data_IF_203810777838
#
_entry.id   IF_203810777838
#
_cell.length_a   1.000
_cell.length_b   1.000
_cell.length_c   1.000
_cell.angle_alpha   90.00
_cell.angle_beta   90.00
_cell.angle_gamma   90.00
#
_symmetry.space_group_name_H-M   'P 1'
#
loop_
_entity.id
_entity.type
_entity.pdbx_description
1 polymer ?
#
# COMPACT_ATOMS: atom_id res chain seq x y z
N UNK A 1 17.27 0.58 3.68
CA UNK A 1 15.90 0.14 3.35
C UNK A 1 14.80 0.99 2.95
N UNK A 2 14.85 2.05 3.88
CA UNK A 2 13.45 2.93 4.25
C UNK A 2 13.11 3.42 2.16
N UNK A 3 14.76 3.99 1.66
CA UNK A 3 14.54 4.14 0.65
C UNK A 3 14.30 3.41 -0.75
N UNK A 4 14.60 2.05 -0.12
CA UNK A 4 14.36 1.05 -1.20
C UNK A 4 12.74 0.76 -1.26
N UNK A 5 12.32 0.49 0.02
CA UNK A 5 10.51 0.30 0.12
C UNK A 5 9.91 1.89 -0.57
N UNK A 6 10.23 2.92 -0.61
CA UNK A 6 9.94 4.05 -1.35
C UNK A 6 9.80 3.70 -2.82
N UNK A 7 11.58 3.16 -3.55
CA UNK A 7 11.06 2.96 -4.70
C UNK A 7 10.07 1.72 -5.28
N UNK A 8 9.95 0.64 -4.30
CA UNK A 8 8.60 0.30 -4.56
C UNK A 8 7.25 0.29 -4.83
N UNK A 9 7.39 1.66 -3.69
CA UNK A 9 6.19 2.35 -3.41
C UNK A 9 6.00 3.06 -4.83
N UNK A 10 6.74 3.86 -5.47
CA UNK A 10 6.82 4.89 -6.29
C UNK A 10 6.62 3.53 -7.88
N UNK A 11 6.96 2.55 -8.02
CA UNK A 11 6.68 1.73 -8.64
C UNK A 11 5.13 1.16 -8.97
N UNK A 12 4.60 1.10 -7.68
CA UNK A 12 3.06 0.19 -7.36
C UNK A 12 2.30 1.87 -7.93
N UNK A 13 2.54 3.12 -7.28
CA UNK A 13 1.96 4.40 -7.83
C UNK A 13 1.95 4.37 -9.05
N UNK A 14 2.99 4.00 -10.15
CA UNK A 14 3.43 3.90 -11.42
C UNK A 14 1.89 2.83 -12.07
N UNK A 15 1.91 1.65 -11.47
CA UNK A 15 1.09 0.65 -11.94
C UNK A 15 -0.12 0.71 -11.36
N UNK A 16 -1.00 1.59 -10.25
CA UNK A 16 -2.08 1.88 -10.16
C UNK A 16 -2.32 3.64 -10.59
N UNK A 17 -1.45 4.30 -11.35
CA UNK A 17 -2.03 4.99 -12.11
C UNK A 17 -2.13 5.47 -13.62
N UNK A 18 -0.93 5.37 -14.03
CA UNK A 18 -0.23 5.14 -15.09
C UNK A 18 -0.62 3.80 -15.87
N UNK A 19 -0.43 2.98 -15.33
CA UNK A 19 -0.71 1.82 -16.30
C UNK A 19 -1.92 1.11 -15.39
N UNK A 20 -2.93 1.39 -15.10
CA UNK A 20 -4.07 1.27 -13.94
C UNK A 20 -4.96 0.12 -14.70
N UNK A 21 -5.65 0.36 -15.78
CA UNK A 21 -6.26 -1.31 -16.44
C UNK A 21 -5.54 -2.35 -16.54
N UNK A 22 -4.41 -2.06 -17.03
CA UNK A 22 -3.35 -3.76 -16.86
C UNK A 22 -3.05 -3.79 -15.30
N UNK A 23 -2.77 -3.05 -14.67
CA UNK A 23 -2.72 -3.66 -13.25
C UNK A 23 -3.97 -3.72 -12.50
N UNK A 24 -4.71 -3.11 -12.97
CA UNK A 24 -6.36 -3.34 -12.31
C UNK A 24 -6.84 -5.11 -13.01
N UNK A 25 -6.84 -5.32 -13.88
CA UNK A 25 -7.33 -6.48 -14.57
C UNK A 25 -6.29 -7.94 -14.18
N UNK A 26 -4.78 -7.71 -14.39
CA UNK A 26 -4.13 -8.53 -14.45
C UNK A 26 -3.20 -9.01 -13.13
N UNK A 27 -3.07 -7.74 -12.16
CA UNK A 27 -2.50 -7.81 -11.12
C UNK A 27 -3.21 -7.72 -10.11
N UNK A 28 -4.42 -6.81 -9.77
CA UNK A 28 -5.38 -6.82 -8.74
C UNK A 28 -6.83 -7.93 -9.50
N UNK A 29 -6.41 -8.56 -10.41
CA UNK A 29 -8.00 -9.52 -10.84
C UNK A 29 -9.18 -8.74 -10.56
N UNK A 30 -9.36 -7.71 -11.08
CA UNK A 30 -10.73 -7.39 -10.54
C UNK A 30 -11.22 -7.26 -12.17
N UNK A 31 -12.96 -7.47 -12.12
CA UNK A 31 -13.79 -8.03 -12.89
C UNK A 31 -14.21 -6.48 -13.26
N UNK A 32 -13.78 -5.90 -14.54
CA UNK A 32 -14.15 -4.88 -15.13
C UNK A 32 -15.15 -4.86 -15.88
N UNK A 33 -16.61 -5.78 -15.97
CA UNK A 33 -17.43 -6.15 -17.17
C UNK A 33 -18.25 -5.24 -16.09
N UNK A 34 -18.21 -5.61 -15.26
CA UNK A 34 -20.13 -5.06 -14.38
C UNK A 34 -19.89 -3.55 -14.52
N UNK A 35 -20.98 -3.00 -13.96
CA UNK A 35 -21.47 -1.48 -13.55
C UNK A 35 -20.45 -0.86 -12.87
N UNK A 36 -19.62 -1.42 -12.15
CA UNK A 36 -18.66 -0.87 -10.83
C UNK A 36 -17.24 -0.59 -11.69
N UNK A 37 -16.69 -1.09 -12.49
CA UNK A 37 -15.96 -1.00 -13.36
C UNK A 37 -14.95 0.42 -13.40
N UNK A 38 -16.00 1.65 -13.20
CA UNK A 38 -15.24 3.48 -13.49
C UNK A 38 -15.13 2.91 -11.72
N UNK A 39 -16.13 3.02 -10.56
CA UNK A 39 -15.91 3.09 -9.47
C UNK A 39 -14.68 2.54 -8.60
N UNK A 40 -14.42 1.16 -9.31
CA UNK A 40 -13.26 0.27 -9.13
C UNK A 40 -11.62 0.74 -9.91
N UNK A 41 -11.89 1.58 -10.94
CA UNK A 41 -10.30 2.19 -11.40
C UNK A 41 -10.23 3.03 -10.78
N UNK A 42 -10.88 4.00 -10.19
CA UNK A 42 -11.36 5.32 -9.64
C UNK A 42 -10.40 5.36 -8.31
N UNK A 43 -11.26 4.44 -7.34
CA UNK A 43 -10.66 3.95 -6.60
C UNK A 43 -8.84 3.54 -6.07
N UNK A 44 -8.57 2.55 -7.17
CA UNK A 44 -7.22 1.98 -7.35
C UNK A 44 -6.48 3.14 -7.87
N UNK A 45 -6.91 3.90 -8.57
CA UNK A 45 -6.17 5.09 -9.20
C UNK A 45 -5.78 6.04 -8.11
N UNK A 46 -6.61 6.54 -7.02
CA UNK A 46 -6.78 6.67 -5.78
C UNK A 46 -5.71 6.31 -4.80
N UNK A 47 -5.44 5.43 -4.51
CA UNK A 47 -4.74 4.27 -4.24
C UNK A 47 -3.36 4.69 -4.68
N UNK A 48 -3.15 4.56 -6.29
CA UNK A 48 -1.91 4.85 -6.65
C UNK A 48 -1.15 5.76 -6.49
N UNK A 49 -2.28 7.14 -6.18
CA UNK A 49 -1.95 8.40 -6.07
C UNK A 49 -0.98 8.98 -4.86
N UNK A 50 -1.61 7.97 -3.60
CA UNK A 50 -0.99 7.47 -2.13
C UNK A 50 -0.08 6.67 -2.11
N UNK A 51 0.53 5.89 -2.78
CA UNK A 51 1.65 5.19 -3.69
C UNK A 51 2.83 6.09 -3.64
N UNK A 52 2.44 7.23 -4.38
CA UNK A 52 3.61 7.78 -5.48
C UNK A 52 4.07 9.28 -4.09
N UNK A 53 3.09 9.65 -3.34
CA UNK A 53 3.25 10.16 -2.14
C UNK A 53 4.24 9.83 -0.85
N UNK A 54 3.56 8.06 -0.35
CA UNK A 54 4.15 7.37 0.39
C UNK A 54 5.49 6.95 -0.19
N UNK A 55 5.77 6.63 -1.28
CA UNK A 55 7.13 6.62 -1.76
C UNK A 55 8.13 7.69 -1.57
N UNK A 56 7.66 8.73 -2.46
CA UNK A 56 8.44 10.33 -2.36
C UNK A 56 9.00 10.67 -1.28
N UNK A 57 8.28 10.33 0.16
CA UNK A 57 7.65 10.42 1.38
C UNK A 57 9.52 9.89 2.16
N UNK A 58 9.29 8.68 2.01
CA UNK A 58 9.96 7.34 2.08
C UNK A 58 11.60 7.63 1.55
N UNK A 59 11.67 8.11 0.02
CA UNK A 59 13.23 8.36 -0.34
C UNK A 59 13.31 9.71 0.43
N UNK A 60 12.77 10.58 0.48
CA UNK A 60 13.35 12.23 0.60
C UNK A 60 13.46 11.67 2.66
N UNK A 61 12.84 10.90 3.53
CA UNK A 61 12.94 10.81 4.48
C UNK A 61 14.13 9.49 4.97
N UNK A 62 14.26 8.88 4.16
CA UNK A 62 15.22 8.07 4.60
C UNK A 62 16.51 8.56 4.06
N UNK A 63 16.91 9.42 2.83
CA UNK A 63 17.67 10.33 2.70
C UNK A 63 18.46 11.16 3.96
N UNK A 64 17.47 12.23 3.99
CA UNK A 64 17.82 13.49 4.93
C UNK A 64 16.86 13.36 6.51
N UNK A 65 16.43 12.49 6.64
CA UNK A 65 15.80 12.56 8.36
C UNK A 65 15.61 10.65 8.64
N UNK A 66 16.56 10.12 8.48
CA UNK A 66 16.18 8.35 8.94
C UNK A 66 15.95 8.49 10.48
N UNK A 67 15.51 9.29 11.30
CA UNK A 67 14.76 8.92 12.62
C UNK A 67 13.62 8.96 11.98
N UNK A 68 12.93 9.82 11.24
CA UNK A 68 11.68 10.33 10.72
C UNK A 68 10.95 8.98 9.38
N UNK A 69 12.07 8.80 8.73
CA UNK A 69 12.28 7.47 8.07
C UNK A 69 11.63 6.20 9.03
N UNK A 70 12.18 5.87 10.25
CA UNK A 70 12.24 4.90 11.15
C UNK A 70 10.47 5.15 11.50
N UNK A 71 10.22 5.88 11.93
CA UNK A 71 9.06 6.18 12.25
C UNK A 71 7.75 5.94 11.50
N UNK A 72 8.14 6.12 10.08
CA UNK A 72 7.13 5.85 9.08
C UNK A 72 7.02 4.66 8.85
N UNK A 73 8.14 3.64 8.39
CA UNK A 73 7.93 2.79 8.95
C UNK A 73 7.06 1.41 9.49
N UNK A 74 7.41 2.06 10.72
CA UNK A 74 6.30 1.40 11.63
C UNK A 74 4.63 2.26 11.91
N UNK A 75 4.65 3.40 10.99
CA UNK A 75 3.14 4.28 11.00
C UNK A 75 2.24 3.62 10.25
N UNK A 76 2.96 3.44 8.34
CA UNK A 76 2.48 2.52 7.97
C UNK A 76 1.93 1.60 7.91
N UNK A 77 2.14 0.59 8.21
CA UNK A 77 1.99 -0.77 8.35
C UNK A 77 0.94 -0.49 9.78
N UNK A 78 0.59 0.57 10.77
CA UNK A 78 -0.25 0.27 11.61
C UNK A 78 -1.61 1.35 11.31
N UNK A 79 -1.21 2.51 10.45
CA UNK A 79 -2.34 2.75 9.38
C UNK A 79 -2.73 1.90 8.87
N UNK A 80 -2.20 1.07 7.75
CA UNK A 80 -3.33 0.06 7.40
C UNK A 80 -3.90 -0.54 7.98
N UNK A 81 -3.35 -1.44 9.62
CA UNK A 81 -4.16 -2.23 10.58
C UNK A 81 -5.26 -1.33 10.94
N UNK A 82 -5.47 0.19 10.99
CA UNK A 82 -6.43 0.69 11.31
C UNK A 82 -7.21 0.71 10.34
N UNK A 83 -7.10 0.67 9.13
CA UNK A 83 -7.94 1.17 8.22
C UNK A 83 -8.39 -0.28 7.41
N UNK A 84 -7.50 -0.68 7.68
CA UNK A 84 -8.66 -2.40 7.34
C UNK A 84 -9.54 -2.86 8.46
N UNK A 85 -9.35 -2.61 9.86
CA UNK A 85 -10.42 -2.33 10.86
C UNK A 85 -11.49 -1.61 10.93
N UNK A 86 -11.40 -0.05 10.48
CA UNK A 86 -12.64 1.05 9.93
C UNK A 86 -13.39 0.09 8.93
N UNK A 87 -12.54 -0.32 7.60
CA UNK A 87 -13.54 -0.79 6.35
C UNK A 87 -13.97 -1.91 7.02
N UNK A 88 -13.71 -2.97 7.80
CA UNK A 88 -14.33 -4.33 8.09
C UNK A 88 -15.59 -4.21 9.14
N UNK A 89 -15.46 -2.71 9.74
CA UNK A 89 -17.00 -2.34 10.13
C UNK A 89 -17.97 -1.55 9.60
N UNK A 90 -17.30 -0.43 8.86
CA UNK A 90 -18.22 -0.61 7.79
C UNK A 90 -18.96 -1.24 6.58
N UNK A 91 -18.09 -2.47 6.31
CA UNK A 91 -18.67 -3.27 5.56
C UNK A 91 -20.21 -4.72 6.50
N UNK A 92 -19.94 -4.55 7.42
CA UNK A 92 -20.25 -5.24 8.53
C UNK A 92 -21.85 -5.09 7.49
N UNK A 93 -22.64 -4.50 7.40
CA UNK A 93 -24.08 -4.34 6.92
C UNK A 93 -24.64 -5.24 5.66
N UNK A 94 -23.64 -5.30 5.07
CA UNK A 94 -23.14 -5.35 3.35
C UNK A 94 -22.83 -6.85 3.16
N UNK A 95 -23.66 -7.80 1.88
CA UNK A 95 -23.33 -9.18 1.86
C UNK A 95 -21.34 -9.29 1.61
N UNK A 96 -20.96 -10.24 1.70
CA UNK A 96 -19.34 -10.18 2.00
C UNK A 96 -19.18 -10.58 0.22
N UNK A 97 -17.94 -10.26 0.36
CA UNK A 97 -17.54 -9.77 -1.11
C UNK A 97 -17.10 -11.46 -1.59
N UNK A 98 -17.81 -11.69 -2.80
CA UNK A 98 -17.05 -12.44 -3.11
C UNK A 98 -15.56 -12.32 -4.59
N UNK A 99 -14.95 -11.19 -4.20
CA UNK A 99 -14.12 -10.69 -4.93
C UNK A 99 -12.82 -11.33 -4.78
N UNK A 100 -12.34 -11.93 -5.97
CA UNK A 100 -10.78 -12.45 -5.88
C UNK A 100 -10.06 -11.33 -6.03
N UNK A 101 -9.80 -10.93 -5.04
CA UNK A 101 -8.31 -10.22 -4.72
C UNK A 101 -6.96 -10.58 -5.02
N UNK A 102 -6.73 -10.09 -6.63
CA UNK A 102 -5.30 -10.99 -6.73
C UNK A 102 -3.93 -10.18 -6.05
N UNK A 103 -4.14 -8.91 -5.78
CA UNK A 103 -3.03 -7.77 -5.23
C UNK A 103 -2.93 -8.47 -3.64
N UNK A 104 -3.66 -8.80 -3.05
CA UNK A 104 -3.75 -9.24 -1.70
C UNK A 104 -2.22 -9.45 -0.87
N UNK A 105 -1.70 -10.58 -1.79
CA UNK A 105 -0.19 -11.77 -1.74
C UNK A 105 0.78 -10.24 -1.61
N UNK A 106 0.96 -9.77 -3.34
CA UNK A 106 1.79 -8.51 -2.96
C UNK A 106 1.82 -7.07 -1.96
N UNK A 107 0.51 -7.10 -1.38
CA UNK A 107 0.23 -5.89 -0.40
C UNK A 107 0.86 -6.74 0.99
N UNK A 108 0.12 -7.80 1.39
CA UNK A 108 1.09 -8.82 2.65
C UNK A 108 2.34 -8.50 2.68
N UNK A 109 3.19 -9.24 1.54
CA UNK A 109 4.77 -9.25 1.52
C UNK A 109 5.12 -7.79 1.62
N UNK A 110 5.16 -6.46 0.87
CA UNK A 110 4.65 -5.16 0.94
C UNK A 110 4.81 -4.59 2.12
N UNK A 111 3.92 -4.75 3.12
CA UNK A 111 4.06 -4.56 4.32
C UNK A 111 4.49 -5.57 5.51
N UNK A 112 4.54 -6.77 5.22
CA UNK A 112 5.87 -7.63 6.16
C UNK A 112 7.03 -6.98 5.97
N UNK A 113 7.69 -6.36 4.65
CA UNK A 113 8.57 -5.49 5.03
C UNK A 113 8.75 -4.58 5.64
N UNK A 114 7.62 -3.72 5.65
CA UNK A 114 7.59 -2.79 6.05
C UNK A 114 7.63 -2.61 7.84
N UNK A 115 6.79 -3.86 8.04
CA UNK A 115 7.28 -3.95 9.60
C UNK A 115 8.59 -4.78 10.21
N UNK A 116 9.07 -5.44 9.42
CA UNK A 116 10.63 -5.97 9.69
C UNK A 116 11.81 -5.13 9.22
N UNK A 117 11.38 -4.09 8.50
CA UNK A 117 12.80 -3.27 8.24
C UNK A 117 12.49 -2.23 9.64
N UNK A 118 11.07 -2.03 10.24
CA UNK A 118 10.93 -1.03 11.53
C UNK A 118 11.53 -1.76 12.39
N UNK A 119 11.29 -3.05 12.78
CA UNK A 119 11.78 -3.97 14.34
C UNK A 119 13.26 -4.02 14.13
N UNK A 120 14.03 -4.28 12.68
CA UNK A 120 15.26 -4.21 12.50
C UNK A 120 15.83 -3.18 12.83
N UNK A 121 15.30 -1.77 12.51
CA UNK A 121 15.55 -0.45 12.89
C UNK A 121 15.66 0.04 14.10
N UNK A 122 14.88 -0.60 14.94
CA UNK A 122 14.43 -0.16 16.66
C UNK A 122 15.94 -1.33 17.02
N UNK A 123 16.11 -2.42 16.14
CA UNK A 123 17.10 -3.22 17.41
C UNK A 123 18.27 -3.02 17.04
N UNK A 124 19.17 -1.72 15.66
CA UNK A 124 19.75 -1.30 15.10
C UNK A 124 20.18 -0.03 16.35
N UNK A 125 19.05 0.80 16.65
CA UNK A 125 19.03 1.65 17.70
C UNK A 125 19.43 1.54 19.12
N UNK A 126 19.32 0.41 19.63
CA UNK A 126 19.55 -0.09 20.91
C UNK A 126 21.17 -0.86 21.03
N UNK A 127 21.76 -0.85 20.11
CA UNK A 127 23.41 -1.31 19.95
C UNK A 127 24.06 0.29 20.22
#
# INVERSE_FOLDING_TARGET
MAVLLGGIDLFRGFMHTVILPYSATHIACLDLSGPTASDLLRLLGLFGISNFITGATLILTGLYARPIALALLGLIPAFYGLGLLAIHVAMNPYPPSTAQWGGRPFMVVNLSLYVLTFLAGLLALRQ
#
